data_IF_697423594101
#
_entry.id   IF_697423594101
#
_cell.length_a   1.000
_cell.length_b   1.000
_cell.length_c   1.000
_cell.angle_alpha   90.00
_cell.angle_beta   90.00
_cell.angle_gamma   90.00
#
_symmetry.space_group_name_H-M   'P 1'
#
loop_
_entity.id
_entity.type
_entity.pdbx_description
1 polymer ?
#
# COMPACT_ATOMS: atom_id res chain seq x y z
N UNK A 1 -15.56 12.28 -8.17
CA UNK A 1 -14.15 11.20 -7.58
C UNK A 1 -12.92 11.22 -8.37
N UNK A 2 -12.52 12.33 -8.76
CA UNK A 2 -11.33 11.86 -9.82
C UNK A 2 -10.01 11.48 -9.78
N UNK A 3 -9.45 12.02 -8.33
CA UNK A 3 -8.58 11.28 -8.03
C UNK A 3 -8.11 10.35 -6.97
N UNK A 4 -8.88 9.04 -7.44
CA UNK A 4 -8.65 7.66 -6.96
C UNK A 4 -7.32 7.01 -7.08
N UNK A 5 -6.78 7.15 -7.88
CA UNK A 5 -5.26 6.93 -8.67
C UNK A 5 -4.10 7.16 -7.98
N UNK A 6 -4.20 7.82 -6.61
CA UNK A 6 -3.19 8.22 -5.62
C UNK A 6 -2.03 7.17 -5.33
N UNK A 7 -2.63 5.68 -5.27
CA UNK A 7 -1.86 4.95 -4.49
C UNK A 7 -0.58 3.99 -6.08
N UNK A 8 -1.56 4.63 -7.44
CA UNK A 8 -1.21 4.13 -8.43
C UNK A 8 0.83 4.85 -8.30
N UNK A 9 1.05 5.51 -8.26
CA UNK A 9 2.82 6.18 -8.12
C UNK A 9 3.66 5.31 -7.52
N UNK A 10 2.46 5.05 -5.76
CA UNK A 10 3.67 4.50 -5.06
C UNK A 10 3.48 2.69 -4.65
N UNK A 11 2.62 2.35 -5.80
CA UNK A 11 2.63 0.95 -6.09
C UNK A 11 3.84 0.90 -7.04
N UNK A 12 3.81 1.83 -7.86
CA UNK A 12 5.29 2.43 -9.45
C UNK A 12 6.67 2.07 -8.67
N UNK A 13 5.99 2.97 -7.20
CA UNK A 13 7.92 2.47 -6.52
C UNK A 13 8.14 1.31 -6.14
N UNK A 14 7.41 0.77 -5.65
CA UNK A 14 7.29 -1.08 -5.43
C UNK A 14 7.58 -1.92 -5.87
N UNK A 15 7.45 -1.62 -7.74
CA UNK A 15 7.97 -1.65 -9.00
C UNK A 15 6.83 -2.77 -9.28
N UNK A 16 5.50 -1.96 -8.99
CA UNK A 16 4.66 -2.24 -10.25
C UNK A 16 4.32 -1.77 -11.50
N UNK A 17 4.02 -2.77 -12.56
CA UNK A 17 3.64 -1.98 -13.99
C UNK A 17 2.05 -1.66 -14.17
N UNK A 18 1.98 -0.61 -13.92
CA UNK A 18 0.76 0.21 -14.15
C UNK A 18 0.76 1.28 -15.06
N UNK A 19 -0.29 1.22 -15.69
CA UNK A 19 -0.33 2.73 -16.46
C UNK A 19 -2.16 3.55 -15.91
N UNK A 20 -2.31 4.61 -16.00
CA UNK A 20 -3.42 5.23 -15.65
C UNK A 20 -3.80 5.83 -17.21
N UNK A 21 -4.83 6.09 -17.45
CA UNK A 21 -5.50 6.44 -19.05
C UNK A 21 -7.37 7.15 -18.23
N UNK A 22 -7.39 8.20 -18.35
CA UNK A 22 -8.17 8.88 -18.08
C UNK A 22 -8.73 7.96 -16.57
N UNK A 23 -9.92 7.94 -16.26
CA UNK A 23 -10.70 7.00 -15.14
C UNK A 23 -10.40 5.62 -14.86
N UNK A 24 -9.31 4.71 -15.92
CA UNK A 24 -8.96 3.67 -16.09
C UNK A 24 -7.17 3.51 -15.60
N UNK A 25 -7.17 2.09 -14.79
CA UNK A 25 -5.47 1.74 -14.71
C UNK A 25 -5.63 0.28 -15.28
N UNK A 26 -4.76 0.05 -16.23
CA UNK A 26 -3.92 -0.67 -16.71
C UNK A 26 -2.41 -1.55 -16.13
N UNK A 27 -2.96 -2.66 -15.71
CA UNK A 27 -2.62 -3.63 -14.97
C UNK A 27 -1.46 -4.83 -15.25
N UNK A 28 -0.26 -4.83 -15.24
CA UNK A 28 0.38 -5.55 -15.95
C UNK A 28 1.24 -6.34 -14.61
N UNK A 29 0.76 -7.79 -14.20
CA UNK A 29 1.31 -8.28 -13.38
C UNK A 29 2.77 -8.82 -13.21
N UNK A 30 3.81 -8.54 -12.58
CA UNK A 30 4.79 -8.90 -12.09
C UNK A 30 5.17 -9.91 -11.29
N UNK A 31 6.24 -10.20 -11.31
CA UNK A 31 6.48 -12.02 -10.49
C UNK A 31 6.84 -11.38 -8.99
N UNK A 32 7.09 -10.22 -9.05
CA UNK A 32 7.32 -9.80 -7.10
C UNK A 32 7.26 -8.44 -7.85
N UNK A 33 6.86 -7.87 -6.27
CA UNK A 33 7.05 -6.51 -5.45
C UNK A 33 8.33 -6.43 -5.07
N UNK A 34 8.84 -5.20 -5.13
CA UNK A 34 10.14 -4.81 -4.35
C UNK A 34 9.82 -3.85 -2.93
N UNK A 35 10.41 -3.92 -1.92
CA UNK A 35 9.93 -3.61 -0.63
C UNK A 35 10.71 -2.26 -0.82
N UNK A 36 9.68 -1.35 -0.50
CA UNK A 36 10.19 0.26 -0.68
C UNK A 36 9.25 1.33 0.15
N UNK A 37 10.37 2.89 0.69
CA UNK A 37 9.25 3.58 1.58
C UNK A 37 8.31 4.29 0.69
N UNK A 38 6.95 4.46 0.72
CA UNK A 38 5.73 4.74 -0.19
C UNK A 38 4.73 5.48 0.92
N UNK A 39 3.99 6.27 0.46
CA UNK A 39 3.24 7.08 1.33
C UNK A 39 1.63 7.07 1.41
N UNK A 40 1.27 7.09 2.78
CA UNK A 40 -0.50 6.94 2.85
C UNK A 40 -1.23 8.21 2.37
N UNK A 41 -1.89 8.01 1.58
CA UNK A 41 -2.72 9.40 0.69
C UNK A 41 -4.63 9.56 1.04
N UNK A 42 -4.79 8.66 1.40
CA UNK A 42 -6.16 8.32 1.76
C UNK A 42 -6.40 7.14 2.45
N UNK A 43 -7.57 6.86 2.76
CA UNK A 43 -8.25 5.78 3.43
C UNK A 43 -8.24 4.73 2.90
N UNK A 44 -8.14 4.14 1.95
CA UNK A 44 -8.44 2.86 0.95
C UNK A 44 -7.41 2.61 0.12
N UNK A 45 -6.47 3.75 -0.69
CA UNK A 45 -5.20 3.49 -1.30
C UNK A 45 -4.19 3.22 -0.17
N UNK A 46 -4.28 3.82 0.71
CA UNK A 46 -2.97 3.10 1.89
C UNK A 46 -3.52 1.64 2.75
N UNK A 47 -4.42 1.12 2.74
CA UNK A 47 -4.59 -0.12 3.00
C UNK A 47 -4.13 -0.96 1.61
N UNK A 48 -4.56 -0.24 0.44
CA UNK A 48 -3.58 -1.47 -0.35
C UNK A 48 -2.12 -1.40 -0.79
N UNK A 49 -1.72 -0.30 -0.15
CA UNK A 49 -0.10 -0.25 -0.24
C UNK A 49 0.10 -1.22 0.87
N UNK A 50 -0.07 -1.31 2.42
CA UNK A 50 -0.08 -2.34 3.27
C UNK A 50 0.17 -3.56 3.02
N UNK A 51 -1.15 -3.88 2.12
CA UNK A 51 -1.12 -5.27 1.40
C UNK A 51 -0.38 -5.87 0.32
N UNK A 52 0.44 -4.45 -0.54
CA UNK A 52 1.41 -4.73 -1.04
C UNK A 52 2.35 -5.02 -0.33
N UNK A 53 2.55 -4.11 0.47
CA UNK A 53 4.20 -4.56 1.24
C UNK A 53 4.18 -6.18 1.74
N UNK A 54 2.69 -6.63 1.70
CA UNK A 54 3.19 -8.02 2.78
C UNK A 54 3.22 -9.21 1.42
N UNK A 55 2.84 -8.53 0.36
CA UNK A 55 3.48 -9.22 -1.24
C UNK A 55 5.08 -9.41 -1.35
N UNK A 56 5.86 -8.15 -1.12
CA UNK A 56 7.08 -7.58 -1.56
C UNK A 56 7.88 -7.77 -1.13
N UNK A 57 8.94 -8.53 -2.12
CA UNK A 57 10.07 -8.69 -1.37
C UNK A 57 11.23 -7.87 -0.36
N UNK A 58 11.81 -8.28 0.24
CA UNK A 58 12.10 -7.27 1.52
C UNK A 58 11.29 -6.50 2.21
N UNK A 59 11.77 -5.32 3.19
CA UNK A 59 10.73 -4.15 3.73
C UNK A 59 10.41 -3.08 3.19
N UNK A 60 8.96 -2.85 3.67
CA UNK A 60 8.02 -1.82 3.06
C UNK A 60 7.55 -1.16 4.25
N UNK A 61 8.14 -0.13 3.96
CA UNK A 61 7.83 1.34 5.20
C UNK A 61 6.24 2.29 4.28
N UNK A 62 5.56 2.13 5.22
CA UNK A 62 4.16 2.86 4.80
C UNK A 62 4.03 4.19 5.79
N UNK A 63 4.73 5.24 5.46
CA UNK A 63 4.66 6.85 5.87
C UNK A 63 2.77 6.71 5.84
N UNK A 64 2.89 8.36 7.00
CA UNK A 64 1.43 9.02 7.31
C UNK A 64 0.05 7.87 7.14
N UNK A 65 0.64 6.61 8.59
CA UNK A 65 -0.57 5.89 9.02
C UNK A 65 -1.74 6.19 9.19
N UNK A 66 -2.09 7.34 10.08
CA UNK A 66 -2.95 8.16 10.27
C UNK A 66 -4.15 8.29 9.12
N UNK A 67 -3.84 7.94 8.10
CA UNK A 67 -5.02 7.78 7.06
C UNK A 67 -5.40 6.41 6.99
N UNK A 68 -4.98 5.80 7.53
CA UNK A 68 -5.74 4.29 7.40
C UNK A 68 -6.92 4.12 8.60
N UNK A 69 -5.92 4.68 9.75
CA UNK A 69 -6.29 5.07 11.11
C UNK A 69 -8.03 5.31 10.99
N UNK A 70 -8.31 6.23 10.04
CA UNK A 70 -9.68 6.96 10.05
C UNK A 70 -10.71 5.66 9.26
N UNK A 71 -10.34 4.15 9.00
CA UNK A 71 -11.17 3.59 8.71
C UNK A 71 -11.03 2.07 8.94
N UNK A 72 -9.90 1.91 9.58
CA UNK A 72 -9.28 0.78 9.99
C UNK A 72 -8.69 0.63 11.59
N UNK A 73 -9.64 -0.10 12.35
CA UNK A 73 -9.04 -0.28 13.88
C UNK A 73 -8.39 -1.33 13.65
N UNK A 74 -6.76 -0.60 14.16
CA UNK A 74 -5.72 -1.60 14.59
C UNK A 74 -5.29 -2.58 13.53
N UNK A 75 -5.62 -1.88 11.61
CA UNK A 75 -5.14 -3.06 11.25
C UNK A 75 -3.85 -3.66 11.04
N UNK A 76 -3.22 -3.55 11.68
CA UNK A 76 -1.89 -4.08 11.97
C UNK A 76 -1.79 -5.24 12.86
N UNK A 77 -2.65 -5.26 13.96
CA UNK A 77 -2.98 -6.34 15.11
C UNK A 77 -3.58 -7.10 14.35
N UNK A 78 -4.90 -7.13 13.70
CA UNK A 78 -5.38 -8.11 12.73
C UNK A 78 -4.48 -9.04 11.94
N UNK A 79 -4.26 -8.19 11.05
CA UNK A 79 -3.08 -8.70 10.29
C UNK A 79 -1.96 -9.67 10.43
N UNK A 80 -1.23 -9.59 12.14
CA UNK A 80 -0.83 -10.21 12.67
C UNK A 80 -1.17 -11.17 13.27
N UNK A 81 -2.30 -11.12 13.98
CA UNK A 81 -2.93 -12.50 14.08
C UNK A 81 -3.24 -13.27 13.10
N UNK A 82 -3.13 -13.13 11.64
CA UNK A 82 -3.62 -13.63 10.72
C UNK A 82 -1.68 -14.47 10.09
N UNK A 83 -0.90 -13.68 10.95
CA UNK A 83 0.70 -14.49 10.71
C UNK A 83 1.25 -13.20 9.47
N UNK A 84 0.82 -12.08 9.64
CA UNK A 84 1.10 -11.07 8.43
C UNK A 84 2.73 -10.72 10.01
N UNK A 85 3.47 -10.37 8.97
CA UNK A 85 5.39 -9.65 9.64
C UNK A 85 4.68 -7.92 9.17
N UNK A 86 4.19 -7.63 10.41
CA UNK A 86 4.19 -5.99 9.80
C UNK A 86 4.47 -5.71 11.49
N UNK A 87 5.15 -4.24 11.72
CA UNK A 87 4.81 -3.69 12.98
C UNK A 87 4.62 -2.51 12.63
N UNK A 88 3.90 -1.34 13.63
CA UNK A 88 3.25 -0.40 13.47
C UNK A 88 5.05 0.67 14.97
N UNK A 89 5.54 1.22 14.03
CA UNK A 89 6.11 2.12 14.86
C UNK A 89 5.88 3.46 15.05
N UNK A 90 6.15 3.43 16.35
CA UNK A 90 5.43 4.55 17.18
C UNK A 90 6.46 6.11 16.92
N UNK A 91 5.77 7.22 16.74
CA UNK A 91 6.82 8.41 16.40
C UNK A 91 7.21 8.72 17.69
#
# INVERSE_FOLDING_TARGET
FENRFMHVPEMSRMGADMKIEGNTAFIKGVENLKGAQVMATDLRASASLVLAGLVAEDETIVDRIYHIDRGYECIEEKLQLMGAKIRRIPS
#
